data_IF_215701689116
#
_entry.id   IF_215701689116
#
_cell.length_a   1.000
_cell.length_b   1.000
_cell.length_c   1.000
_cell.angle_alpha   90.00
_cell.angle_beta   90.00
_cell.angle_gamma   90.00
#
_symmetry.space_group_name_H-M   'P 1'
#
loop_
_entity.id
_entity.type
_entity.pdbx_description
1 polymer ?
#
# COMPACT_ATOMS: atom_id res chain seq x y z
N UNK A 1 -31.21 -0.94 5.83
CA UNK A 1 -29.66 -1.57 6.50
C UNK A 1 -28.91 -0.35 6.86
N UNK A 2 -28.58 -0.08 8.15
CA UNK A 2 -27.03 0.91 7.51
C UNK A 2 -26.21 0.14 7.14
N UNK A 3 -25.21 1.13 6.45
CA UNK A 3 -23.89 0.87 6.36
C UNK A 3 -22.97 0.95 6.94
N UNK A 4 -21.97 0.05 7.61
CA UNK A 4 -20.85 0.13 8.33
C UNK A 4 -19.90 0.43 7.61
N UNK A 5 -18.94 1.84 7.60
CA UNK A 5 -18.12 1.74 7.02
C UNK A 5 -16.58 2.08 7.84
N UNK A 6 -16.66 1.51 9.08
CA UNK A 6 -15.83 1.18 10.39
C UNK A 6 -14.42 0.74 9.43
N UNK A 7 -13.19 1.00 9.60
CA UNK A 7 -12.20 0.02 10.03
C UNK A 7 -11.60 -0.28 10.39
N UNK A 8 -12.32 -0.61 11.91
CA UNK A 8 -11.83 -1.64 12.65
C UNK A 8 -11.48 -2.99 12.88
N UNK A 9 -10.74 -3.38 12.21
CA UNK A 9 -10.22 -4.63 12.79
C UNK A 9 -9.24 -5.20 11.28
N UNK A 10 -9.12 -3.87 10.53
CA UNK A 10 -8.39 -3.95 9.40
C UNK A 10 -6.81 -4.08 9.64
N UNK A 11 -6.58 -4.85 8.59
CA UNK A 11 -5.20 -5.50 8.58
C UNK A 11 -4.21 -5.78 7.39
N UNK A 12 -3.15 -5.53 7.01
CA UNK A 12 -2.19 -5.87 5.77
C UNK A 12 -1.52 -7.02 5.82
N UNK A 13 -1.11 -8.19 5.30
CA UNK A 13 -0.26 -9.14 5.44
C UNK A 13 0.62 -8.71 4.03
N UNK A 14 1.91 -8.73 4.38
CA UNK A 14 2.89 -8.23 3.37
C UNK A 14 3.66 -9.50 3.17
N UNK A 15 4.18 -10.14 2.30
CA UNK A 15 5.02 -10.51 1.67
C UNK A 15 6.28 -10.51 0.75
N UNK A 16 7.32 -10.76 0.96
CA UNK A 16 8.58 -10.32 0.08
C UNK A 16 9.28 -11.80 -0.27
N UNK A 17 9.64 -11.68 -1.50
CA UNK A 17 10.37 -12.50 -2.33
C UNK A 17 11.45 -13.53 -1.75
N UNK A 18 12.07 -12.35 -1.41
CA UNK A 18 13.45 -12.96 -0.59
C UNK A 18 14.00 -12.60 0.83
N UNK A 19 13.50 -10.88 1.04
CA UNK A 19 13.21 -10.28 2.52
C UNK A 19 12.56 -11.22 3.19
N UNK A 20 11.34 -11.40 3.18
CA UNK A 20 10.05 -11.91 4.14
C UNK A 20 9.17 -12.92 3.48
N UNK A 21 10.21 -13.80 3.40
CA UNK A 21 9.19 -14.89 2.37
C UNK A 21 7.76 -15.65 3.07
N UNK A 22 8.36 -16.05 4.39
CA UNK A 22 6.87 -15.89 5.51
C UNK A 22 6.03 -15.51 5.58
N UNK A 23 6.27 -13.63 4.94
CA UNK A 23 5.65 -12.61 5.35
C UNK A 23 5.65 -12.13 6.50
N UNK A 24 4.25 -10.43 6.68
CA UNK A 24 4.37 -10.48 8.38
C UNK A 24 3.21 -9.29 8.10
N UNK A 25 2.65 -9.78 9.41
CA UNK A 25 1.37 -8.81 9.66
C UNK A 25 1.23 -6.80 9.93
N UNK A 26 0.73 -6.20 8.89
CA UNK A 26 0.56 -4.91 9.96
C UNK A 26 -1.27 -4.64 10.41
N UNK A 27 -0.68 -3.87 11.33
CA UNK A 27 -1.49 -3.32 12.30
C UNK A 27 -1.28 -2.32 12.77
N UNK A 28 -0.15 -1.89 13.47
CA UNK A 28 0.35 -0.96 14.20
C UNK A 28 0.03 0.51 13.48
N UNK A 29 -1.00 0.84 12.91
CA UNK A 29 -1.04 1.84 11.96
C UNK A 29 -1.37 3.29 12.68
N UNK A 30 -0.58 4.18 11.77
CA UNK A 30 -0.57 5.47 12.19
C UNK A 30 -1.73 6.00 12.83
N UNK A 31 -2.04 7.34 13.77
CA UNK A 31 -3.00 7.96 13.95
C UNK A 31 -3.01 9.32 13.49
N UNK A 32 -2.18 10.16 12.64
CA UNK A 32 -2.07 11.33 12.30
C UNK A 32 -2.04 11.26 10.70
N UNK A 33 -1.39 9.96 10.15
CA UNK A 33 -1.87 10.02 8.70
C UNK A 33 -2.65 8.70 7.94
N UNK A 34 -3.10 8.39 7.15
CA UNK A 34 -3.85 7.99 6.59
C UNK A 34 -3.25 5.98 6.63
N UNK A 35 -3.71 5.27 7.37
CA UNK A 35 -2.76 3.89 7.12
C UNK A 35 -2.96 3.36 5.98
N UNK A 36 -3.81 3.54 5.10
CA UNK A 36 -4.03 2.60 3.56
C UNK A 36 -4.20 3.74 2.70
N UNK A 37 -3.84 4.03 1.73
CA UNK A 37 -4.17 5.08 0.82
C UNK A 37 -4.25 4.38 -0.67
N UNK A 38 -5.70 4.58 -1.20
CA UNK A 38 -5.31 4.03 -2.34
C UNK A 38 -5.80 5.26 -3.46
N UNK A 39 -4.51 5.90 -3.99
CA UNK A 39 -5.15 7.03 -4.62
C UNK A 39 -5.91 6.66 -6.23
N UNK A 40 -6.76 7.52 -6.62
CA UNK A 40 -7.39 7.09 -7.87
C UNK A 40 -6.72 6.91 -9.00
N UNK A 41 -6.76 6.46 -9.78
CA UNK A 41 -5.86 6.02 -11.06
C UNK A 41 -6.62 6.39 -12.18
N UNK A 42 -6.05 6.95 -13.60
CA UNK A 42 -6.88 7.19 -14.48
C UNK A 42 -6.43 6.12 -15.59
N UNK A 43 -7.68 5.41 -15.81
CA UNK A 43 -7.75 4.10 -16.63
C UNK A 43 -7.53 4.61 -18.57
N UNK A 44 -8.09 5.96 -18.78
CA UNK A 44 -8.32 6.62 -20.10
C UNK A 44 -7.65 8.13 -20.01
N UNK A 45 -7.04 8.72 -20.89
CA UNK A 45 -7.08 9.78 -21.51
C UNK A 45 -8.21 10.11 -22.30
N UNK A 46 -9.23 11.41 -22.08
CA UNK A 46 -10.06 11.44 -22.78
C UNK A 46 -9.64 12.98 -23.81
N UNK A 47 -10.46 12.81 -24.79
CA UNK A 47 -9.75 14.14 -25.83
C UNK A 47 -11.21 14.69 -26.51
N UNK A 48 -11.36 15.64 -27.13
CA UNK A 48 -12.48 15.74 -27.81
C UNK A 48 -11.61 16.22 -29.41
N UNK A 49 -11.78 15.50 -30.34
CA UNK A 49 -11.57 16.31 -31.67
C UNK A 49 -12.45 17.64 -32.37
N UNK A 50 -12.13 18.16 -33.76
CA UNK A 50 -12.51 19.16 -33.56
C UNK A 50 -13.76 19.25 -34.40
N UNK A 51 -14.45 17.82 -34.46
CA UNK A 51 -15.92 17.65 -35.39
C UNK A 51 -16.68 17.14 -34.30
N UNK A 52 -16.51 17.05 -32.26
CA UNK A 52 -16.79 16.73 -31.62
C UNK A 52 -16.88 15.63 -31.39
N UNK A 53 -16.13 14.58 -32.25
CA UNK A 53 -15.98 13.15 -31.62
C UNK A 53 -14.90 12.79 -30.71
N UNK A 54 -15.51 11.96 -29.93
CA UNK A 54 -14.51 11.57 -27.85
C UNK A 54 -13.07 10.59 -28.93
N UNK A 55 -11.79 11.28 -28.54
CA UNK A 55 -10.93 10.21 -28.44
C UNK A 55 -10.57 9.79 -27.37
N UNK A 56 -10.46 8.55 -26.77
CA UNK A 56 -9.74 7.92 -25.44
C UNK A 56 -8.71 6.77 -26.25
N UNK A 57 -7.87 7.49 -25.23
CA UNK A 57 -6.36 6.34 -25.21
C UNK A 57 -6.41 5.89 -23.79
N UNK A 58 -6.45 4.75 -23.48
CA UNK A 58 -6.16 3.61 -22.81
C UNK A 58 -4.72 3.24 -22.05
N UNK A 59 -4.05 3.17 -21.70
CA UNK A 59 -3.13 2.23 -20.86
C UNK A 59 -2.53 2.26 -19.49
N UNK A 60 -1.74 0.90 -19.22
CA UNK A 60 -1.69 0.57 -18.30
C UNK A 60 -0.99 1.27 -17.34
N UNK A 61 -1.45 1.33 -16.14
CA UNK A 61 -1.12 2.42 -14.87
C UNK A 61 -0.26 1.41 -13.68
N UNK A 62 0.06 1.55 -12.83
CA UNK A 62 0.82 1.55 -11.64
C UNK A 62 0.03 1.45 -10.34
N UNK A 63 -0.35 0.56 -10.14
CA UNK A 63 -1.59 0.57 -8.78
C UNK A 63 -0.68 1.13 -7.85
N UNK A 64 -0.62 2.21 -7.10
CA UNK A 64 -0.05 2.70 -6.25
C UNK A 64 -0.66 2.17 -4.82
N UNK A 65 0.09 2.16 -3.57
CA UNK A 65 -0.23 1.79 -2.26
C UNK A 65 0.45 2.44 -1.40
N UNK A 66 0.34 3.71 -0.41
CA UNK A 66 0.57 3.92 0.99
C UNK A 66 0.18 3.24 2.00
N UNK A 67 1.26 2.95 3.00
CA UNK A 67 1.08 2.16 3.81
C UNK A 67 1.78 3.24 5.31
N UNK A 68 0.93 3.95 6.62
CA UNK A 68 1.36 4.69 7.31
C UNK A 68 1.86 4.27 8.56
N UNK A 69 2.53 3.58 9.26
CA UNK A 69 2.35 2.75 10.80
C UNK A 69 3.16 3.70 11.66
N UNK A 70 2.79 3.13 13.09
CA UNK A 70 3.49 4.38 14.30
C UNK A 70 4.80 3.95 14.23
N UNK A 71 5.49 4.70 14.71
CA UNK A 71 7.58 4.80 14.71
C UNK A 71 7.79 4.01 15.92
N UNK A 72 8.58 3.11 15.17
CA UNK A 72 9.49 2.61 16.30
C UNK A 72 8.68 1.30 16.60
N UNK A 73 7.36 0.79 16.03
CA UNK A 73 6.69 -0.35 16.17
C UNK A 73 7.24 -1.37 15.64
N UNK A 74 7.09 -2.54 15.63
CA UNK A 74 7.66 -3.87 15.29
C UNK A 74 7.11 -3.95 13.42
N UNK A 75 5.92 -3.45 13.38
CA UNK A 75 5.71 -3.31 11.75
C UNK A 75 6.24 -2.41 10.94
N UNK A 76 6.76 -1.14 12.14
CA UNK A 76 7.54 -0.18 11.23
C UNK A 76 8.82 -0.64 10.93
N UNK A 77 9.88 -1.58 11.80
CA UNK A 77 10.76 -2.27 11.84
C UNK A 77 11.23 -2.85 10.62
N UNK A 78 9.92 -3.69 10.53
CA UNK A 78 9.96 -4.46 9.43
C UNK A 78 9.71 -3.98 8.13
N UNK A 79 9.08 -2.85 8.20
CA UNK A 79 9.09 -2.30 6.74
C UNK A 79 10.34 -1.17 6.14
N UNK A 80 11.11 -1.22 7.09
CA UNK A 80 12.13 -0.48 7.37
C UNK A 80 13.07 -1.13 6.81
N UNK A 81 13.23 -2.67 7.34
CA UNK A 81 14.15 -3.51 6.79
C UNK A 81 14.07 -4.11 5.37
N UNK A 82 12.52 -4.19 4.75
CA UNK A 82 12.29 -4.18 3.50
C UNK A 82 12.29 -3.09 2.57
N UNK A 83 12.77 -2.19 2.77
CA UNK A 83 13.07 -0.87 2.35
C UNK A 83 14.36 -0.41 1.98
N UNK A 84 15.63 -0.86 2.83
CA UNK A 84 16.78 -0.66 2.59
C UNK A 84 17.44 -2.19 2.34
N UNK A 85 16.41 -3.07 2.09
CA UNK A 85 17.05 -4.66 1.63
C UNK A 85 16.93 -3.99 0.25
N UNK A 86 15.89 -3.29 -0.58
CA UNK A 86 15.51 -2.84 -1.99
C UNK A 86 16.40 -1.95 -2.38
N UNK A 87 16.75 -0.72 -1.21
CA UNK A 87 17.27 0.51 -1.24
C UNK A 87 18.65 0.13 -2.05
N UNK A 88 18.99 0.66 -3.38
CA UNK A 88 20.46 0.75 -3.99
C UNK A 88 21.22 1.51 -3.36
N UNK A 89 22.57 1.16 -3.18
CA UNK A 89 23.52 2.39 -2.51
C UNK A 89 24.97 2.14 -2.80
N UNK A 90 26.23 2.83 -2.38
CA UNK A 90 27.46 2.60 -2.58
C UNK A 90 27.65 1.16 -2.42
N UNK A 91 28.07 0.29 -3.00
CA UNK A 91 28.49 -1.58 -2.66
C UNK A 91 27.27 -2.24 -1.78
N UNK A 92 26.50 -1.47 -2.67
CA UNK A 92 24.63 -2.14 -1.83
C UNK A 92 23.97 -2.42 -3.02
N UNK A 93 23.38 -3.93 -3.10
CA UNK A 93 22.69 -4.14 -4.13
C UNK A 93 20.96 -3.90 -3.71
N UNK A 94 20.16 -3.75 -4.72
CA UNK A 94 18.81 -4.38 -4.03
C UNK A 94 18.43 -5.73 -4.26
N UNK A 95 18.19 -6.42 -3.50
CA UNK A 95 17.25 -7.71 -2.61
C UNK A 95 16.42 -8.21 -4.26
N UNK A 96 15.42 -7.07 -4.61
CA UNK A 96 14.92 -7.11 -5.64
C UNK A 96 13.42 -8.14 -5.46
N UNK A 97 13.20 -7.76 -4.30
CA UNK A 97 11.78 -8.27 -3.61
C UNK A 97 10.91 -8.23 -4.78
N UNK A 98 9.80 -9.17 -5.07
CA UNK A 98 8.53 -8.88 -5.31
C UNK A 98 7.61 -9.22 -4.48
N UNK A 99 7.40 -7.86 -3.80
CA UNK A 99 6.05 -7.68 -2.50
C UNK A 99 4.45 -7.88 -3.19
N UNK A 100 3.87 -9.15 -2.50
CA UNK A 100 2.53 -9.12 -2.63
C UNK A 100 1.69 -8.50 -1.20
N UNK A 101 0.70 -8.00 -1.37
CA UNK A 101 0.31 -7.16 -0.04
C UNK A 101 -1.64 -7.54 -0.25
N UNK A 102 -1.99 -8.26 0.90
CA UNK A 102 -3.13 -8.72 1.31
C UNK A 102 -3.74 -7.88 2.21
N UNK A 103 -4.58 -6.97 1.69
CA UNK A 103 -5.34 -6.22 2.84
C UNK A 103 -6.77 -6.86 2.99
N UNK A 104 -6.79 -6.79 4.17
CA UNK A 104 -7.56 -7.71 5.35
C UNK A 104 -9.01 -6.62 5.86
N UNK A 105 -9.77 -6.34 4.90
CA UNK A 105 -11.35 -5.92 5.63
C UNK A 105 -12.14 -6.20 6.65
N UNK A 106 -12.51 -5.90 7.88
CA UNK A 106 -13.49 -5.93 8.73
C UNK A 106 -14.55 -6.64 8.58
N UNK A 107 -15.10 -6.39 6.74
CA UNK A 107 -16.73 -6.93 6.48
C UNK A 107 -15.71 -8.47 6.01
N UNK A 108 -15.03 -9.11 5.74
CA UNK A 108 -14.68 -10.40 5.17
C UNK A 108 -13.84 -10.06 3.71
N UNK A 109 -14.03 -8.78 3.10
CA UNK A 109 -13.60 -8.85 1.88
C UNK A 109 -11.81 -8.73 1.92
N UNK A 110 -11.37 -9.08 1.01
CA UNK A 110 -9.80 -8.89 0.30
C UNK A 110 -9.47 -8.70 -0.91
N UNK A 111 -8.81 -7.99 -0.62
CA UNK A 111 -7.75 -6.93 -1.61
C UNK A 111 -6.27 -7.67 -1.55
N UNK A 112 -5.69 -8.33 -3.10
CA UNK A 112 -4.71 -8.78 -3.20
C UNK A 112 -3.99 -7.82 -4.25
N UNK A 113 -2.78 -7.26 -3.98
CA UNK A 113 -2.02 -6.72 -5.10
C UNK A 113 -0.68 -7.29 -4.86
N UNK A 114 -0.33 -7.71 -6.10
CA UNK A 114 0.96 -8.76 -6.46
C UNK A 114 1.26 -7.86 -7.81
N UNK A 115 3.18 -8.90 -7.83
CA UNK A 115 4.22 -7.99 -8.68
C UNK A 115 4.49 -6.93 -8.38
N UNK A 116 4.52 -6.42 -7.20
CA UNK A 116 4.55 -5.28 -6.80
C UNK A 116 6.49 -5.16 -6.04
N UNK A 117 6.48 -3.95 -5.97
CA UNK A 117 7.93 -3.41 -5.41
C UNK A 117 7.72 -2.41 -4.38
N UNK A 118 8.34 -2.31 -3.40
CA UNK A 118 8.80 -0.88 -2.49
C UNK A 118 9.12 -0.20 -3.22
N UNK A 119 8.79 1.25 -3.51
CA UNK A 119 9.73 2.57 -4.09
C UNK A 119 9.69 3.99 -3.43
N UNK A 120 9.40 3.90 -2.01
CA UNK A 120 9.23 4.79 -1.42
C UNK A 120 9.27 4.54 0.08
N UNK A 121 10.08 5.41 0.87
CA UNK A 121 10.20 5.01 1.97
C UNK A 121 11.17 5.90 2.88
N UNK A 122 11.58 5.85 4.37
CA UNK A 122 11.73 6.59 5.03
C UNK A 122 13.56 6.09 5.28
N UNK A 123 14.48 6.57 5.35
CA UNK A 123 15.99 6.12 5.82
C UNK A 123 16.22 6.64 7.52
N UNK A 124 15.14 6.59 8.50
CA UNK A 124 15.42 7.32 9.65
C UNK A 124 13.92 7.81 9.87
N UNK A 125 14.12 8.60 11.04
CA UNK A 125 12.84 9.02 11.75
C UNK A 125 12.83 10.15 11.21
N UNK A 126 11.84 11.39 11.50
CA UNK A 126 11.37 12.60 11.32
C UNK A 126 11.14 12.80 12.44
N UNK A 127 11.20 14.08 13.05
CA UNK A 127 10.71 14.89 14.47
C UNK A 127 10.21 15.70 14.34
N UNK A 128 8.26 16.34 14.97
CA UNK A 128 8.11 17.62 14.25
C UNK A 128 8.29 18.83 15.56
N UNK A 129 7.91 19.25 14.97
CA UNK A 129 8.56 20.75 16.11
C UNK A 129 7.85 20.43 17.37
N UNK A 130 7.02 19.83 17.47
CA UNK A 130 5.89 19.92 18.69
C UNK A 130 7.00 18.63 19.83
N UNK A 131 7.81 17.91 19.39
CA UNK A 131 8.80 16.83 20.01
C UNK A 131 7.92 15.65 19.66
N UNK A 132 7.19 14.80 18.71
CA UNK A 132 6.35 13.84 18.56
C UNK A 132 7.38 13.68 17.05
N UNK A 133 7.59 12.16 17.61
CA UNK A 133 8.35 11.26 16.07
C UNK A 133 6.85 11.60 14.91
N UNK A 134 7.15 11.82 14.36
CA UNK A 134 6.25 11.86 12.54
C UNK A 134 6.33 10.37 12.54
N UNK A 135 4.67 9.89 11.72
CA UNK A 135 4.53 8.64 11.42
C UNK A 135 5.27 8.20 10.15
N UNK A 136 5.69 6.66 9.84
CA UNK A 136 6.52 6.52 8.87
C UNK A 136 5.50 5.96 8.03
N UNK A 137 6.43 6.43 6.26
CA UNK A 137 5.12 6.23 5.11
C UNK A 137 6.01 5.28 4.50
N UNK A 138 5.43 4.12 3.89
CA UNK A 138 5.94 3.43 2.73
C UNK A 138 5.42 3.16 1.83
N UNK A 139 5.91 3.03 0.59
CA UNK A 139 4.97 3.28 -1.00
C UNK A 139 5.31 1.97 -1.53
N UNK A 140 4.09 1.35 -2.56
CA UNK A 140 4.87 0.13 -2.94
C UNK A 140 4.00 1.06 -4.70
N UNK A 141 4.07 0.47 -5.55
CA UNK A 141 3.63 -0.12 -6.76
C UNK A 141 3.51 -1.69 -7.32
N UNK A 142 2.33 -1.91 -7.62
CA UNK A 142 2.02 -3.05 -7.91
C UNK A 142 1.61 -2.98 -9.62
N UNK A 143 1.38 -4.49 -10.43
CA UNK A 143 1.20 -4.86 -11.84
C UNK A 143 0.00 -5.27 -11.47
N UNK A 144 -0.42 -5.86 -10.55
CA UNK A 144 -1.84 -6.92 -10.47
C UNK A 144 -2.93 -6.50 -9.54
N UNK A 145 -3.99 -6.64 -9.77
CA UNK A 145 -5.33 -6.38 -8.45
C UNK A 145 -6.57 -7.18 -8.58
N UNK A 146 -6.17 -7.54 -7.22
CA UNK A 146 -7.87 -8.76 -7.39
C UNK A 146 -8.16 -8.68 -5.82
N UNK A 147 -9.68 -8.64 -6.10
CA UNK A 147 -10.28 -8.78 -4.60
C UNK A 147 -11.61 -9.37 -4.35
N UNK A 148 -11.43 -9.72 -3.17
CA UNK A 148 -12.79 -11.00 -2.95
C UNK A 148 -13.82 -10.06 -2.40
N UNK A 149 -14.74 -10.24 -2.47
CA UNK A 149 -16.28 -9.19 -1.75
C UNK A 149 -16.72 -9.85 -0.57
N UNK A 150 -17.37 -9.50 0.35
CA UNK A 150 -17.56 -10.26 1.63
C UNK A 150 -18.76 -11.10 1.21
N UNK A 151 -18.71 -12.33 1.48
CA UNK A 151 -19.28 -13.38 1.43
C UNK A 151 -21.13 -13.47 1.77
N UNK A 152 -21.05 -12.30 3.32
CA UNK A 152 -22.38 -12.21 3.86
C UNK A 152 -21.87 -10.59 3.88
N UNK A 153 -23.08 -10.18 3.46
CA UNK A 153 -23.65 -8.62 3.74
C UNK A 153 -23.34 -8.27 4.90
N UNK A 154 -22.93 -6.54 5.26
CA UNK A 154 -23.15 -5.92 6.10
C UNK A 154 -23.69 -5.98 7.06
N UNK A 155 -24.14 -6.09 8.56
CA UNK A 155 -25.44 -6.26 8.83
C UNK A 155 -26.11 -7.43 9.22
N UNK A 156 -25.53 -8.79 8.89
CA UNK A 156 -26.43 -9.82 8.52
C UNK A 156 -25.41 -10.86 10.10
#
# INVERSE_FOLDING_TARGET
MPYDVSGTGFSLTVKASVTFPQGFTVSAFADDADPWDAPSLDVATLSMNVNGDMVAFSAPQVLTRTVNVIPGSEDDNNLSILYEANRVGKGKRSARDVVTIVANWPDGSTETLGGGKINTGMSGKSLASAGKIKSRSYGFGFESYSATRATTPAGQ
#
